data_IF_527544680707
#
_entry.id   IF_527544680707
#
_cell.length_a   1.000
_cell.length_b   1.000
_cell.length_c   1.000
_cell.angle_alpha   90.00
_cell.angle_beta   90.00
_cell.angle_gamma   90.00
#
_symmetry.space_group_name_H-M   'P 1'
#
loop_
_entity.id
_entity.type
_entity.pdbx_description
1 polymer ?
#
# COMPACT_ATOMS: atom_id res chain seq x y z
N UNK A 1 -17.65 -3.51 -21.86
CA UNK A 1 -18.66 -2.20 -21.75
C UNK A 1 -18.05 -1.20 -20.57
N UNK A 2 -18.07 -0.18 -20.62
CA UNK A 2 -17.53 1.11 -19.19
C UNK A 2 -18.54 0.84 -18.43
N UNK A 3 -18.39 0.75 -17.11
CA UNK A 3 -19.22 0.72 -15.90
C UNK A 3 -20.23 2.41 -15.95
N UNK A 4 -21.31 1.97 -15.70
CA UNK A 4 -21.57 3.63 -15.90
C UNK A 4 -21.22 4.80 -14.72
N UNK A 5 -20.57 4.78 -13.66
CA UNK A 5 -19.63 5.15 -12.64
C UNK A 5 -18.42 5.73 -13.66
N UNK A 6 -17.67 4.83 -14.72
CA UNK A 6 -16.61 5.62 -14.84
C UNK A 6 -17.03 6.17 -16.59
N UNK A 7 -17.72 5.96 -17.24
CA UNK A 7 -18.64 7.25 -18.30
C UNK A 7 -18.96 8.61 -17.37
N UNK A 8 -19.45 8.33 -16.17
CA UNK A 8 -19.75 9.53 -15.81
C UNK A 8 -18.62 10.65 -15.23
N UNK A 9 -17.63 9.71 -14.29
CA UNK A 9 -16.37 10.19 -14.04
C UNK A 9 -15.41 11.06 -15.42
N UNK A 10 -15.25 10.09 -16.31
CA UNK A 10 -14.57 10.29 -17.98
C UNK A 10 -15.38 11.85 -18.21
N UNK A 11 -16.60 11.76 -18.00
CA UNK A 11 -17.64 13.15 -18.68
C UNK A 11 -17.42 14.30 -17.77
N UNK A 12 -17.14 14.04 -16.71
CA UNK A 12 -16.55 15.35 -15.91
C UNK A 12 -15.65 15.74 -16.26
N UNK A 13 -14.30 15.23 -16.68
CA UNK A 13 -13.03 15.57 -16.91
C UNK A 13 -12.14 14.66 -15.74
N UNK A 14 -12.32 13.85 -15.14
CA UNK A 14 -12.10 13.22 -14.31
C UNK A 14 -11.01 12.28 -14.80
N UNK A 15 -9.84 12.47 -14.66
CA UNK A 15 -9.12 11.49 -15.31
C UNK A 15 -7.95 9.76 -14.30
N UNK A 16 -7.99 8.91 -14.65
CA UNK A 16 -7.58 8.21 -14.14
C UNK A 16 -6.31 8.59 -12.80
N UNK A 17 -5.43 9.62 -13.35
CA UNK A 17 -3.97 10.04 -12.64
C UNK A 17 -4.71 11.23 -11.28
N UNK A 18 -5.97 11.78 -11.96
CA UNK A 18 -6.43 12.39 -10.49
C UNK A 18 -6.64 11.66 -9.55
N UNK A 19 -6.95 10.22 -9.61
CA UNK A 19 -7.54 9.19 -8.68
C UNK A 19 -6.22 9.04 -7.74
N UNK A 20 -5.49 8.88 -8.73
CA UNK A 20 -4.61 8.12 -7.90
C UNK A 20 -3.28 9.38 -7.05
N UNK A 21 -3.67 10.68 -7.71
CA UNK A 21 -2.62 11.77 -7.06
C UNK A 21 -4.03 11.94 -5.52
N UNK A 22 -5.08 11.84 -5.63
CA UNK A 22 -6.03 12.19 -4.55
C UNK A 22 -5.70 11.01 -3.78
N UNK A 23 -5.71 9.56 -4.02
CA UNK A 23 -4.88 8.37 -2.96
C UNK A 23 -3.78 8.83 -2.55
N UNK A 24 -2.75 9.27 -3.18
CA UNK A 24 -1.57 9.50 -2.92
C UNK A 24 -1.84 10.87 -1.29
N UNK A 25 -2.23 12.08 -2.00
CA UNK A 25 -2.12 13.48 -0.74
C UNK A 25 -3.26 12.70 0.35
N UNK A 26 -4.50 11.30 0.17
CA UNK A 26 -5.09 11.29 1.30
C UNK A 26 -4.16 10.60 2.21
N UNK A 27 -3.11 9.40 1.75
CA UNK A 27 -2.26 8.81 2.70
C UNK A 27 -1.12 9.90 2.90
N UNK A 28 -0.47 11.06 2.48
CA UNK A 28 0.05 11.64 3.91
C UNK A 28 -0.40 12.56 3.80
N UNK A 29 -2.32 12.84 4.18
CA UNK A 29 -2.52 13.97 5.10
C UNK A 29 -2.83 12.95 5.95
N UNK A 30 -3.52 11.96 6.02
CA UNK A 30 -3.75 11.06 6.92
C UNK A 30 -2.35 10.58 7.93
N UNK A 31 -1.32 9.82 7.22
CA UNK A 31 -0.05 9.65 7.93
C UNK A 31 0.69 11.20 8.75
N UNK A 32 0.55 12.60 7.87
CA UNK A 32 1.17 13.27 8.38
C UNK A 32 -0.06 13.91 10.09
N UNK A 33 -0.98 13.38 9.98
CA UNK A 33 -2.26 13.65 11.29
C UNK A 33 -1.55 12.64 12.11
N UNK A 34 -1.01 11.12 12.05
CA UNK A 34 -0.94 10.18 12.96
C UNK A 34 0.25 10.14 13.50
N UNK A 35 1.11 10.89 12.39
CA UNK A 35 3.06 11.81 12.90
C UNK A 35 2.71 12.92 14.05
N UNK A 36 1.33 13.62 13.48
CA UNK A 36 2.03 14.72 14.86
C UNK A 36 0.92 14.75 15.81
N UNK A 37 0.03 13.87 15.77
CA UNK A 37 -0.92 13.06 16.73
C UNK A 37 -1.29 11.42 17.61
N UNK A 38 0.25 11.06 17.62
CA UNK A 38 0.46 9.44 17.65
C UNK A 38 -0.35 8.87 18.95
N UNK A 39 -1.40 9.08 18.93
CA UNK A 39 -2.51 8.50 19.96
C UNK A 39 -2.89 7.39 19.52
N UNK A 40 -2.54 6.26 19.90
CA UNK A 40 -2.99 4.89 20.00
C UNK A 40 -4.56 4.87 19.17
N UNK A 41 -5.38 5.93 19.84
CA UNK A 41 -6.96 5.85 19.90
C UNK A 41 -6.99 6.40 18.23
N UNK A 42 -6.15 7.23 17.64
CA UNK A 42 -6.51 7.50 16.39
C UNK A 42 -6.13 7.15 15.22
N UNK A 43 -5.66 5.82 15.51
CA UNK A 43 -5.26 4.68 14.50
C UNK A 43 -6.18 4.26 13.88
N UNK A 44 -7.55 4.73 14.30
CA UNK A 44 -8.46 4.04 13.77
C UNK A 44 -8.53 4.64 12.58
N UNK A 45 -8.45 5.81 12.08
CA UNK A 45 -8.61 6.31 10.91
C UNK A 45 -7.45 5.39 9.68
N UNK A 46 -6.77 4.88 9.93
CA UNK A 46 -5.61 3.96 9.14
C UNK A 46 -6.33 3.06 8.47
N UNK A 47 -7.65 2.15 9.00
CA UNK A 47 -8.40 0.98 8.16
C UNK A 47 -9.52 1.53 7.40
N UNK A 48 -9.54 2.82 7.69
CA UNK A 48 -10.82 3.75 6.57
C UNK A 48 -9.74 4.20 5.41
N UNK A 49 -8.61 4.37 5.76
CA UNK A 49 -7.77 5.33 4.98
C UNK A 49 -7.05 4.48 4.32
N UNK A 50 -7.09 2.96 4.51
CA UNK A 50 -6.31 1.83 3.41
C UNK A 50 -7.95 1.45 2.90
N UNK A 51 -8.99 1.40 3.15
CA UNK A 51 -9.74 1.03 2.76
C UNK A 51 -10.29 1.54 0.91
N UNK A 52 -10.14 3.13 1.65
CA UNK A 52 -10.85 4.33 0.45
C UNK A 52 -9.52 4.00 -0.32
N UNK A 53 -8.24 3.93 -0.17
CA UNK A 53 -6.95 3.98 -0.92
C UNK A 53 -7.26 2.84 -1.94
N UNK A 54 -7.45 1.49 -1.50
CA UNK A 54 -7.76 0.76 -1.93
C UNK A 54 -8.89 0.58 -3.36
N UNK A 55 -9.74 1.28 -2.53
CA UNK A 55 -11.24 1.69 -4.13
C UNK A 55 -10.88 2.20 -4.70
N UNK A 56 -9.83 3.87 -4.22
CA UNK A 56 -9.27 4.78 -5.60
C UNK A 56 -8.31 3.74 -6.18
N UNK A 57 -7.35 3.10 -6.25
CA UNK A 57 -6.72 2.55 -6.82
C UNK A 57 -7.46 1.42 -7.68
N UNK A 58 -8.75 0.60 -7.50
CA UNK A 58 -9.16 0.08 -7.97
C UNK A 58 -10.07 0.75 -9.39
N UNK A 59 -10.32 2.17 -8.80
CA UNK A 59 -11.33 3.01 -9.83
C UNK A 59 -9.80 3.30 -10.69
N UNK A 60 -9.19 3.91 -10.23
CA UNK A 60 -7.93 4.41 -11.66
C UNK A 60 -7.61 3.40 -12.57
N UNK A 61 -7.35 2.49 -12.32
CA UNK A 61 -6.83 1.09 -12.88
C UNK A 61 -8.35 0.79 -13.75
N UNK A 62 -9.96 0.85 -13.47
CA UNK A 62 -10.37 0.54 -14.31
C UNK A 62 -10.66 1.88 -14.95
N UNK A 63 -10.71 3.22 -14.60
CA UNK A 63 -10.54 4.16 -15.48
C UNK A 63 -10.24 4.33 -16.65
N UNK A 64 -9.02 3.58 -16.47
CA UNK A 64 -7.08 3.94 -17.34
C UNK A 64 -7.74 2.90 -18.27
N UNK A 65 -8.32 1.93 -18.04
CA UNK A 65 -8.43 0.26 -19.20
C UNK A 65 -9.69 1.53 -19.86
N UNK A 66 -11.11 1.37 -19.16
CA UNK A 66 -11.94 1.65 -19.81
C UNK A 66 -12.40 2.39 -21.03
N UNK A 67 -11.54 3.57 -20.42
CA UNK A 67 -11.60 4.98 -20.90
C UNK A 67 -10.07 5.30 -21.73
N UNK A 68 -9.48 4.60 -21.72
CA UNK A 68 -8.32 4.74 -22.88
C UNK A 68 -7.54 5.86 -22.01
N UNK A 69 -7.26 5.82 -21.10
CA UNK A 69 -6.38 7.03 -20.31
C UNK A 69 -5.24 6.27 -19.46
N UNK A 70 -4.68 4.97 -20.27
CA UNK A 70 -3.37 4.49 -19.93
C UNK A 70 -2.06 5.41 -20.50
N UNK A 71 -1.29 6.01 -19.59
CA UNK A 71 -0.47 6.66 -19.66
C UNK A 71 0.75 6.14 -19.60
N UNK A 72 2.64 6.55 -19.59
CA UNK A 72 3.67 6.17 -19.03
C UNK A 72 3.41 6.70 -17.50
N UNK A 73 2.88 8.24 -17.53
CA UNK A 73 3.09 8.98 -16.31
C UNK A 73 2.31 8.23 -15.05
N UNK A 74 1.27 7.87 -15.65
CA UNK A 74 -0.21 7.06 -15.07
C UNK A 74 0.61 6.02 -14.30
N UNK A 75 1.07 5.23 -14.69
CA UNK A 75 2.04 4.35 -14.38
C UNK A 75 3.32 4.05 -13.69
N UNK A 76 3.89 5.44 -13.90
CA UNK A 76 4.99 5.92 -13.04
C UNK A 76 3.96 6.36 -11.67
N UNK A 77 2.91 7.18 -11.74
CA UNK A 77 2.50 7.33 -10.37
C UNK A 77 2.18 6.55 -9.62
N UNK A 78 1.20 5.36 -10.48
CA UNK A 78 0.38 4.41 -9.86
C UNK A 78 1.56 3.54 -8.66
N UNK A 79 3.23 3.25 -9.61
CA UNK A 79 3.85 2.33 -8.84
C UNK A 79 4.71 3.47 -7.66
N UNK A 80 5.08 4.43 -7.66
CA UNK A 80 6.05 5.09 -6.85
C UNK A 80 4.83 5.91 -5.60
N UNK A 81 2.90 5.82 -6.25
CA UNK A 81 2.94 6.13 -5.96
C UNK A 81 1.97 5.55 -3.85
N UNK A 82 2.03 4.15 -4.72
CA UNK A 82 1.96 2.83 -3.83
C UNK A 82 3.15 2.87 -2.77
N UNK A 83 4.29 3.18 -3.22
CA UNK A 83 5.16 2.85 -2.05
C UNK A 83 5.31 4.31 -0.87
N UNK A 84 4.77 5.50 -1.83
CA UNK A 84 5.12 6.80 -1.44
C UNK A 84 3.68 6.79 0.07
N UNK A 85 2.85 5.88 -0.64
CA UNK A 85 1.34 5.68 0.60
C UNK A 85 1.64 5.52 1.61
N UNK A 86 2.12 3.86 1.18
CA UNK A 86 2.25 3.07 1.96
C UNK A 86 3.69 3.61 3.23
N UNK A 87 4.92 4.28 2.69
CA UNK A 87 5.88 4.66 3.67
C UNK A 87 4.56 6.34 4.57
N UNK A 88 4.17 6.60 3.97
CA UNK A 88 3.26 8.01 4.74
C UNK A 88 2.10 7.13 5.77
N UNK A 89 1.69 6.27 5.32
CA UNK A 89 0.64 5.70 6.60
C UNK A 89 1.46 4.99 7.51
N UNK A 90 2.47 4.42 7.43
CA UNK A 90 3.34 3.28 8.00
C UNK A 90 4.04 3.96 8.78
N UNK A 91 4.57 4.92 8.67
CA UNK A 91 5.79 5.44 9.44
C UNK A 91 5.32 5.91 10.61
N UNK A 92 4.41 6.39 10.50
CA UNK A 92 3.63 7.02 12.52
C UNK A 92 4.14 6.04 13.53
N UNK A 93 3.66 4.58 12.75
CA UNK A 93 3.84 3.12 13.93
C UNK A 93 5.16 3.54 14.76
N UNK A 94 6.38 4.13 14.11
CA UNK A 94 7.74 4.42 14.95
C UNK A 94 7.24 5.04 16.24
N UNK A 95 6.18 6.04 16.31
CA UNK A 95 5.72 6.42 17.16
C UNK A 95 4.86 6.36 18.51
N UNK A 96 4.17 5.09 18.04
CA UNK A 96 3.57 4.06 18.90
C UNK A 96 4.08 3.99 20.26
N UNK A 97 3.52 3.85 21.18
CA UNK A 97 3.97 2.95 22.15
C UNK A 97 4.78 1.48 22.09
N UNK A 98 5.26 1.04 22.77
CA UNK A 98 6.35 -0.32 22.59
C UNK A 98 7.01 -0.87 21.14
N UNK A 99 6.44 0.40 20.37
CA UNK A 99 7.21 0.33 19.35
C UNK A 99 8.79 0.31 18.41
N UNK A 100 9.59 -0.56 18.18
CA UNK A 100 10.71 -0.33 17.87
C UNK A 100 11.35 0.48 16.90
N UNK A 101 11.78 1.24 16.50
CA UNK A 101 11.89 2.39 15.08
C UNK A 101 13.00 1.58 14.46
N UNK A 102 13.76 0.97 14.65
CA UNK A 102 14.43 0.29 13.68
C UNK A 102 13.85 -1.22 13.05
N UNK A 103 12.90 -1.44 13.92
CA UNK A 103 12.55 -2.84 13.27
C UNK A 103 10.84 -2.24 12.18
N UNK A 104 10.78 -0.97 12.44
CA UNK A 104 9.54 -0.47 11.67
C UNK A 104 10.04 -0.19 10.35
N UNK A 105 11.61 0.08 10.60
CA UNK A 105 12.22 0.81 9.51
C UNK A 105 12.37 -0.18 8.47
N UNK A 106 13.20 -1.13 9.40
CA UNK A 106 13.24 -2.76 8.56
C UNK A 106 11.72 -3.03 7.81
N UNK A 107 11.04 -3.25 8.38
CA UNK A 107 9.50 -3.58 7.98
C UNK A 107 9.19 -2.49 6.83
N UNK A 108 9.17 -1.58 6.61
CA UNK A 108 8.75 -0.21 5.46
C UNK A 108 10.26 -0.64 4.00
N UNK A 109 11.36 -1.07 4.34
CA UNK A 109 12.14 -0.76 3.67
C UNK A 109 11.74 -2.11 3.28
N UNK A 110 11.33 -3.20 3.58
CA UNK A 110 11.24 -4.72 3.01
C UNK A 110 9.46 -4.74 2.30
N UNK A 111 9.00 -3.52 2.73
CA UNK A 111 7.44 -3.51 1.82
C UNK A 111 7.52 -2.99 0.68
N UNK A 112 8.64 -1.97 0.80
CA UNK A 112 9.31 -0.94 -0.60
C UNK A 112 9.86 -2.04 -1.63
N UNK A 113 10.92 -2.89 -0.49
CA UNK A 113 11.45 -4.05 -1.70
C UNK A 113 10.20 -4.97 -2.24
N UNK A 114 9.26 -5.21 -2.10
CA UNK A 114 8.89 -6.06 -2.20
C UNK A 114 7.58 -5.78 -3.76
N UNK A 115 7.31 -4.31 -3.56
CA UNK A 115 6.64 -3.91 -4.84
C UNK A 115 8.39 -3.87 -5.84
N UNK A 116 9.46 -3.34 -5.66
CA UNK A 116 10.46 -3.32 -6.56
C UNK A 116 10.57 -4.50 -7.12
N UNK A 117 10.79 -5.56 -6.22
CA UNK A 117 10.88 -7.50 -6.80
C UNK A 117 9.77 -7.47 -7.74
N UNK A 118 8.48 -7.16 -7.35
CA UNK A 118 7.23 -7.19 -8.44
C UNK A 118 7.59 -6.42 -9.50
N UNK A 119 7.83 -5.22 -9.95
CA UNK A 119 8.63 -4.39 -11.01
C UNK A 119 9.55 -5.58 -11.57
N UNK A 120 10.58 -6.01 -10.87
CA UNK A 120 11.67 -6.32 -11.41
C UNK A 120 11.58 -7.73 -12.38
N UNK A 121 10.69 -8.42 -11.81
CA UNK A 121 9.93 -9.56 -12.34
C UNK A 121 9.51 -9.23 -13.66
N UNK A 122 8.64 -7.95 -13.81
CA UNK A 122 8.17 -7.66 -14.91
C UNK A 122 9.03 -6.74 -16.05
N UNK A 123 10.37 -6.48 -15.60
CA UNK A 123 11.26 -6.21 -16.48
C UNK A 123 12.29 -7.39 -17.10
N UNK A 124 12.07 -8.43 -16.45
CA UNK A 124 12.52 -9.50 -16.68
C UNK A 124 12.28 -10.44 -17.80
N UNK A 125 10.37 -11.08 -17.58
CA UNK A 125 9.96 -11.62 -18.13
C UNK A 125 8.57 -10.71 -18.84
N UNK A 126 8.38 -9.71 -18.46
CA UNK A 126 7.46 -9.04 -19.05
C UNK A 126 5.96 -8.90 -18.42
N UNK A 127 6.10 -9.91 -17.15
CA UNK A 127 4.89 -9.59 -16.31
C UNK A 127 5.55 -9.66 -15.15
N UNK A 128 4.31 -8.94 -14.49
CA UNK A 128 5.01 -8.34 -12.93
C UNK A 128 4.42 -9.71 -11.85
N UNK A 129 4.92 -9.71 -11.47
CA UNK A 129 4.75 -10.68 -9.82
C UNK A 129 4.01 -10.22 -8.93
N UNK A 130 3.05 -10.51 -8.44
CA UNK A 130 2.23 -10.38 -7.59
C UNK A 130 2.68 -11.75 -6.54
N UNK A 131 3.22 -12.96 -6.92
CA UNK A 131 3.63 -14.16 -5.68
C UNK A 131 3.99 -13.78 -4.13
N UNK A 132 3.46 -14.47 -3.40
CA UNK A 132 3.99 -13.95 -2.04
C UNK A 132 2.54 -13.82 -1.15
N UNK A 133 3.10 -13.88 0.48
CA UNK A 133 1.74 -14.14 1.19
C UNK A 133 1.83 -12.47 1.36
N UNK A 134 2.30 -11.54 1.29
CA UNK A 134 2.47 -10.11 1.79
C UNK A 134 2.33 -9.04 0.94
N UNK A 135 1.26 -8.83 0.03
CA UNK A 135 0.90 -8.01 -1.02
C UNK A 135 0.66 -6.55 -0.51
N UNK A 136 0.52 -5.96 -1.62
CA UNK A 136 -0.54 -4.65 -1.26
C UNK A 136 -1.40 -4.85 -0.12
N UNK A 137 -2.77 -5.49 -0.73
CA UNK A 137 -3.81 -5.98 -0.04
C UNK A 137 -3.88 -6.55 0.74
N UNK A 138 -2.61 -7.45 1.49
CA UNK A 138 -2.42 -8.02 2.40
C UNK A 138 -1.91 -6.96 3.90
N UNK A 139 -1.70 -6.37 3.32
CA UNK A 139 -0.56 -5.69 4.16
C UNK A 139 -1.72 -4.36 4.70
N UNK A 140 -2.31 -3.57 3.40
CA UNK A 140 -3.46 -3.12 3.79
C UNK A 140 -4.82 -3.73 5.09
N UNK A 141 -4.70 -5.00 4.94
CA UNK A 141 -5.95 -5.71 5.80
C UNK A 141 -4.98 -5.89 7.09
N UNK A 142 -3.81 -6.70 7.31
CA UNK A 142 -2.78 -6.47 8.42
C UNK A 142 -2.33 -5.28 9.16
N UNK A 143 -2.33 -4.09 8.98
CA UNK A 143 -1.65 -3.42 9.35
C UNK A 143 -3.01 -2.30 9.64
N UNK A 144 -4.24 -2.02 8.86
CA UNK A 144 -5.21 -1.82 8.92
C UNK A 144 -6.16 -2.48 10.51
N UNK A 145 -6.25 -3.88 10.50
CA UNK A 145 -6.82 -4.92 11.63
C UNK A 145 -6.12 -4.09 12.77
N UNK A 146 -4.61 -4.04 12.54
CA UNK A 146 -3.93 -3.82 13.90
C UNK A 146 -4.43 -2.92 14.36
N UNK A 147 -4.10 -1.88 13.10
CA UNK A 147 -4.70 -0.11 13.78
C UNK A 147 -5.82 -0.15 14.48
N UNK A 148 -6.85 -1.21 14.16
CA UNK A 148 -8.13 -1.13 14.41
C UNK A 148 -8.25 -1.75 15.77
N UNK A 149 -7.39 -2.33 16.22
CA UNK A 149 -7.17 -3.29 17.41
C UNK A 149 -6.43 -3.03 18.54
N UNK A 150 -6.03 -1.61 17.90
CA UNK A 150 -4.84 -1.02 19.17
C UNK A 150 -5.37 0.33 19.46
N UNK A 151 -6.09 0.76 18.13
CA UNK A 151 -7.32 1.86 18.73
C UNK A 151 -8.35 1.54 19.86
N UNK A 152 -8.77 0.49 19.71
CA UNK A 152 -9.80 0.25 20.38
C UNK A 152 -9.40 -0.91 21.68
N UNK A 153 -8.05 -1.26 21.93
CA UNK A 153 -7.95 -1.94 23.08
C UNK A 153 -6.02 -1.34 22.97
N UNK A 154 -5.66 -0.01 23.39
CA UNK A 154 -4.09 0.15 23.55
C UNK A 154 -3.36 -0.06 24.45
N UNK A 155 -3.49 -1.44 24.91
CA UNK A 155 -2.92 -1.72 25.88
C UNK A 155 -1.84 -3.46 24.77
N UNK A 156 -3.00 -3.38 23.81
CA UNK A 156 -2.19 -4.39 22.73
C UNK A 156 -1.22 -3.93 21.98
N UNK A 157 -0.57 -2.21 22.16
CA UNK A 157 0.78 -1.48 21.65
C UNK A 157 1.58 -2.52 21.94
N UNK A 158 1.83 -3.27 23.30
CA UNK A 158 2.89 -4.35 23.55
C UNK A 158 3.19 -5.71 22.66
N UNK A 159 2.29 -5.78 21.53
CA UNK A 159 2.79 -6.51 20.67
C UNK A 159 3.05 -6.07 19.15
N UNK A 160 3.49 -4.90 19.36
CA UNK A 160 3.79 -4.28 18.17
C UNK A 160 4.58 -4.62 17.54
N UNK A 161 6.42 -4.86 18.05
CA UNK A 161 7.39 -5.44 17.54
C UNK A 161 7.00 -7.12 17.61
N UNK A 162 6.14 -7.71 17.89
CA UNK A 162 5.83 -9.03 17.22
C UNK A 162 5.52 -8.96 15.79
N UNK A 163 4.41 -8.20 15.88
CA UNK A 163 3.99 -7.74 14.55
C UNK A 163 4.21 -7.19 13.52
N UNK A 164 5.70 -6.50 13.86
CA UNK A 164 6.48 -5.90 12.63
C UNK A 164 7.60 -6.99 12.55
N UNK A 165 8.34 -7.95 13.56
CA UNK A 165 8.77 -8.87 12.63
C UNK A 165 7.85 -9.97 11.97
N UNK A 166 6.93 -10.32 13.02
CA UNK A 166 6.22 -11.71 11.35
C UNK A 166 6.22 -10.81 10.05
N UNK A 167 5.69 -9.37 10.19
CA UNK A 167 5.47 -8.63 9.20
C UNK A 167 6.45 -8.56 7.94
N UNK A 168 7.90 -8.33 9.02
CA UNK A 168 9.18 -8.80 8.28
C UNK A 168 9.66 -9.84 7.24
N UNK A 169 9.28 -11.01 8.08
CA UNK A 169 9.39 -12.38 7.70
C UNK A 169 8.37 -12.68 6.13
N UNK A 170 6.98 -12.24 6.74
CA UNK A 170 6.51 -12.43 5.30
C UNK A 170 6.78 -11.40 4.61
N UNK A 171 7.38 -10.68 4.16
CA UNK A 171 8.06 -9.53 3.32
C UNK A 171 8.79 -10.44 2.44
N UNK A 172 10.05 -10.35 3.46
CA UNK A 172 10.98 -11.54 2.97
C UNK A 172 10.82 -12.60 1.83
N UNK A 173 9.67 -13.51 2.58
CA UNK A 173 9.34 -14.40 1.62
C UNK A 173 8.50 -13.79 0.54
N UNK A 174 7.61 -13.21 0.87
CA UNK A 174 7.23 -12.22 -0.82
C UNK A 174 8.36 -11.70 -1.54
N UNK A 175 9.11 -11.29 -1.25
CA UNK A 175 10.09 -10.85 -2.24
C UNK A 175 10.88 -11.83 -2.65
N UNK A 176 11.16 -13.37 -2.27
CA UNK A 176 11.96 -14.48 -2.24
C UNK A 176 10.95 -14.71 -3.63
N UNK A 177 9.48 -15.21 -2.98
CA UNK A 177 8.64 -15.91 -4.60
C UNK A 177 8.46 -15.01 -5.60
N UNK A 178 8.17 -13.38 -5.32
CA UNK A 178 8.45 -12.76 -6.53
C UNK A 178 9.70 -12.85 -7.27
N UNK A 179 10.75 -12.83 -6.82
CA UNK A 179 12.53 -13.17 -7.56
C UNK A 179 12.16 -14.74 -7.86
N UNK A 180 11.58 -15.53 -7.45
CA UNK A 180 11.67 -16.79 -8.28
C UNK A 180 11.27 -16.87 -9.53
N UNK A 181 9.10 -16.34 -8.96
CA UNK A 181 8.44 -16.19 -10.26
C UNK A 181 9.25 -15.23 -11.54
N UNK A 182 10.39 -14.54 -11.39
CA UNK A 182 11.34 -13.89 -12.63
C UNK A 182 11.72 -14.61 -12.70
N UNK A 183 12.42 -15.35 -12.15
CA UNK A 183 13.39 -16.89 -12.93
C UNK A 183 12.61 -17.72 -13.58
N UNK A 184 11.67 -18.13 -13.34
CA UNK A 184 11.15 -19.23 -13.64
C UNK A 184 9.96 -18.87 -14.44
N UNK A 185 9.67 -17.73 -14.77
CA UNK A 185 8.50 -17.07 -16.05
C UNK A 185 8.96 -17.13 -17.41
N UNK A 186 9.92 -17.35 -17.43
CA UNK A 186 10.61 -17.34 -18.69
C UNK A 186 10.38 -18.18 -20.13
N UNK A 187 9.46 -19.52 -19.69
CA UNK A 187 9.20 -20.23 -20.56
C UNK A 187 7.72 -20.45 -21.25
#
# INVERSE_FOLDING_TARGET
MATSTNVWLYRKGITANHITLTAIGLSVLIGAILALFPYPKLFWLLPITLFVRMALNALDGMLARECNQQSRLGAVLNELGDVLSDIALYLPFILLPHSNTATVLVMLFCAALSEFSGILAQTINGIRSYAGPMGKSDRALIFGSWSLLIAIWPNLTIWNNFIWCASILLLIWTCINRCRSALHGGR
#
